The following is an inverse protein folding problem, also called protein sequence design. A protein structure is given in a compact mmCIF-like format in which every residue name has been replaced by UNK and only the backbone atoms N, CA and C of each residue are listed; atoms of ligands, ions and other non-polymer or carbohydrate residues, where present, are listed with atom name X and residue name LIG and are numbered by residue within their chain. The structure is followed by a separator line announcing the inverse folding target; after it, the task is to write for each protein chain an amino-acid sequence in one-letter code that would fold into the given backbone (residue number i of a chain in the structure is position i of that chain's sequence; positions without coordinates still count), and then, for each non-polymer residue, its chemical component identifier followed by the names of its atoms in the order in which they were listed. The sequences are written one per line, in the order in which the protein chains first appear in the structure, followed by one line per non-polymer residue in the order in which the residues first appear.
data_IF_239017896162
#
_entry.id   IF_239017896162
#
_cell.length_a   1.000
_cell.length_b   1.000
_cell.length_c   1.000
_cell.angle_alpha   90.00
_cell.angle_beta   90.00
_cell.angle_gamma   90.00
#
_symmetry.space_group_name_H-M   'P 1'
#
loop_
_entity.id
_entity.type
_entity.pdbx_description
1 polymer ?
#
# COMPACT_ATOMS: atom_id res chain seq x y z
N UNK A 1 5.35 23.35 -4.08
CA UNK A 1 4.53 23.34 -2.79
C UNK A 1 4.08 21.68 -3.36
N UNK A 2 4.84 20.30 -3.13
CA UNK A 2 3.73 19.43 -3.20
C UNK A 2 2.96 18.87 -2.83
N UNK A 3 2.25 17.55 -3.16
CA UNK A 3 1.08 16.90 -2.37
C UNK A 3 1.76 16.08 -1.39
N UNK A 4 3.20 15.81 -1.22
CA UNK A 4 3.86 15.11 -0.27
C UNK A 4 3.77 15.77 1.20
N UNK A 5 3.81 16.59 1.08
CA UNK A 5 4.22 17.56 2.64
C UNK A 5 2.94 17.95 3.61
N UNK A 6 1.62 17.41 3.21
CA UNK A 6 0.54 17.28 3.73
C UNK A 6 0.25 15.85 4.29
N UNK A 7 0.55 14.70 4.10
CA UNK A 7 0.58 13.59 4.42
C UNK A 7 1.74 12.68 5.11
N UNK A 8 3.38 13.43 4.85
CA UNK A 8 4.31 12.90 5.73
C UNK A 8 3.69 12.58 7.37
N UNK A 9 3.08 13.28 8.00
CA UNK A 9 2.94 12.65 9.44
C UNK A 9 1.91 10.75 9.30
N UNK A 10 1.23 10.92 8.05
CA UNK A 10 0.31 9.80 8.05
C UNK A 10 0.74 8.50 7.22
N UNK A 11 2.06 9.12 6.26
CA UNK A 11 2.57 7.94 5.78
C UNK A 11 3.77 7.30 6.84
N UNK A 12 3.87 6.15 6.91
CA UNK A 12 4.75 4.89 7.24
C UNK A 12 5.34 4.31 6.63
N UNK A 13 6.54 4.60 7.32
CA UNK A 13 8.03 3.81 7.13
C UNK A 13 7.93 2.40 7.35
N UNK A 14 7.60 1.50 6.31
CA UNK A 14 7.64 0.00 6.34
C UNK A 14 9.30 -0.83 6.00
N UNK A 15 9.95 0.23 5.56
CA UNK A 15 10.60 -0.61 4.71
C UNK A 15 11.38 -1.65 5.62
N UNK A 16 11.62 -1.85 7.53
CA UNK A 16 11.84 -2.83 9.13
C UNK A 16 10.87 -3.85 8.93
N UNK A 17 9.80 -3.66 8.02
CA UNK A 17 8.87 -4.79 8.30
C UNK A 17 8.04 -4.37 9.60
N UNK A 18 7.17 -3.14 9.97
CA UNK A 18 7.20 -2.47 11.29
C UNK A 18 5.45 -2.44 10.86
N UNK A 19 4.82 -2.33 12.07
CA UNK A 19 3.51 -2.00 11.88
C UNK A 19 2.72 -0.21 12.01
N UNK A 20 2.65 0.28 11.31
CA UNK A 20 1.95 1.78 11.78
C UNK A 20 1.45 1.59 12.87
N UNK A 21 1.09 2.74 13.57
CA UNK A 21 0.83 2.86 15.50
C UNK A 21 -0.68 2.32 15.52
N UNK A 22 -1.15 3.01 14.66
CA UNK A 22 -2.70 2.59 14.54
C UNK A 22 -3.07 1.60 13.65
N UNK A 23 -2.29 0.29 13.42
CA UNK A 23 -2.23 -0.72 11.94
C UNK A 23 -3.84 -1.23 12.37
N UNK A 24 -5.01 -1.54 11.48
CA UNK A 24 -6.17 -2.27 11.42
C UNK A 24 -5.65 -3.39 11.16
N UNK A 25 -6.06 -4.16 11.48
CA UNK A 25 -6.10 -5.77 11.58
C UNK A 25 -7.60 -6.27 11.03
N UNK A 26 -7.67 -6.82 9.72
CA UNK A 26 -8.57 -6.95 8.61
C UNK A 26 -8.86 -8.71 9.19
N UNK A 27 -9.96 -8.58 9.40
CA UNK A 27 -10.87 -10.21 8.70
C UNK A 27 -10.33 -10.89 7.58
N UNK A 28 -9.89 -11.73 7.67
CA UNK A 28 -9.54 -12.56 6.24
C UNK A 28 -10.69 -12.76 5.36
N UNK A 29 -11.72 -12.45 5.50
CA UNK A 29 -13.06 -12.41 4.67
C UNK A 29 -13.08 -11.16 3.94
N UNK A 30 -12.40 -10.07 4.61
CA UNK A 30 -12.87 -8.75 4.19
C UNK A 30 -11.61 -8.48 3.54
N UNK A 31 -10.38 -9.54 3.58
CA UNK A 31 -8.98 -9.21 3.16
C UNK A 31 -9.44 -9.74 1.42
N UNK A 32 -9.67 -11.18 1.51
CA UNK A 32 -10.23 -11.82 0.60
C UNK A 32 -10.97 -11.29 -0.53
N UNK A 33 -11.98 -10.46 -0.38
CA UNK A 33 -12.63 -9.72 -1.28
C UNK A 33 -12.29 -8.20 -1.35
N UNK A 34 -10.92 -7.98 -0.87
CA UNK A 34 -10.43 -6.61 -1.36
C UNK A 34 -10.51 -5.54 -0.72
N UNK A 35 -11.51 -5.48 0.00
CA UNK A 35 -12.61 -4.46 1.31
C UNK A 35 -11.81 -3.10 1.45
N UNK A 36 -12.15 -2.04 1.24
CA UNK A 36 -11.91 -0.87 1.66
C UNK A 36 -11.66 -0.66 3.27
N UNK A 37 -12.02 -1.81 4.34
CA UNK A 37 -11.83 -1.38 5.74
C UNK A 37 -10.08 -1.94 6.01
N UNK A 38 -9.77 -1.36 6.65
CA UNK A 38 -8.04 -1.67 6.56
C UNK A 38 -7.26 -1.62 5.22
N UNK A 39 -7.45 -1.21 4.62
CA UNK A 39 -6.49 -1.19 3.11
C UNK A 39 -5.73 0.26 3.32
N UNK A 40 -4.57 -0.43 3.49
CA UNK A 40 -3.16 0.82 3.07
C UNK A 40 -2.92 0.89 1.60
N UNK A 41 -2.72 1.51 0.82
CA UNK A 41 -2.14 1.87 -0.51
C UNK A 41 -0.41 2.06 0.08
N UNK A 42 0.59 1.20 -0.92
CA UNK A 42 1.85 0.90 -0.70
C UNK A 42 2.54 1.28 -2.13
N UNK A 43 3.95 2.45 -1.27
CA UNK A 43 4.66 2.21 -2.45
C UNK A 43 5.98 1.63 -2.22
N UNK A 44 6.78 1.04 -3.51
CA UNK A 44 8.45 0.64 -3.51
C UNK A 44 8.92 1.76 -4.11
N UNK A 45 9.39 2.99 -3.52
CA UNK A 45 10.70 3.69 -4.34
C UNK A 45 12.19 3.54 -3.85
N UNK A 46 13.02 4.34 -4.35
CA UNK A 46 14.48 4.52 -4.12
C UNK A 46 14.56 4.33 -2.37
N UNK A 47 13.93 4.74 -1.76
CA UNK A 47 14.15 5.04 -0.13
C UNK A 47 13.20 3.60 0.84
N UNK A 48 12.62 2.67 0.00
CA UNK A 48 11.90 1.89 0.67
C UNK A 48 10.71 1.75 0.49
N UNK A 49 10.09 0.97 1.32
CA UNK A 49 8.29 0.65 1.07
C UNK A 49 7.91 1.62 2.06
N UNK A 50 6.74 2.39 1.61
CA UNK A 50 5.89 3.49 2.20
C UNK A 50 4.76 3.19 2.36
N UNK A 51 4.01 3.69 3.05
CA UNK A 51 2.71 2.82 2.94
C UNK A 51 1.33 3.95 3.72
N UNK A 52 0.46 3.77 4.00
CA UNK A 52 -0.62 4.66 4.20
C UNK A 52 -1.96 3.97 4.18
N UNK A 53 -3.11 4.46 5.30
CA UNK A 53 -4.32 3.55 4.97
C UNK A 53 -4.96 4.75 4.24
N UNK A 54 -5.57 3.85 3.64
CA UNK A 54 -6.49 4.51 2.11
C UNK A 54 -7.72 5.15 2.35
N UNK A 55 -8.05 5.16 3.67
CA UNK A 55 -9.27 5.97 4.22
C UNK A 55 -8.82 7.32 4.47
N UNK A 56 -7.56 7.74 4.86
CA UNK A 56 -6.82 9.16 5.07
C UNK A 56 -7.44 9.85 4.37
N UNK A 57 -7.90 11.23 5.13
CA UNK A 57 -8.76 12.64 4.49
C UNK A 57 -8.18 13.29 3.35
N UNK A 58 -8.32 13.41 2.06
CA UNK A 58 -7.64 14.25 1.36
C UNK A 58 -8.56 15.40 1.09
N UNK A 59 -7.87 16.63 2.00
CA UNK A 59 -9.33 17.79 1.21
C UNK A 59 -8.90 18.72 0.00
N UNK A 60 -8.24 17.82 -0.57
CA UNK A 60 -7.54 18.67 -2.09
C UNK A 60 -8.84 17.96 -2.66
N UNK A 61 -8.95 16.46 -2.86
CA UNK A 61 -9.99 16.19 -3.80
C UNK A 61 -11.54 16.04 -3.77
N UNK A 62 -11.97 16.19 -4.59
CA UNK A 62 -13.52 16.76 -4.71
C UNK A 62 -14.55 15.33 -4.77
N UNK A 63 -13.79 14.44 -5.56
CA UNK A 63 -14.22 13.26 -6.28
C UNK A 63 -14.48 12.49 -5.08
N UNK A 64 -13.34 11.77 -4.79
CA UNK A 64 -12.75 10.91 -3.51
C UNK A 64 -11.89 11.57 -2.49
N UNK A 65 -12.70 12.32 -1.57
CA UNK A 65 -12.02 12.57 -0.49
C UNK A 65 -10.95 11.81 0.08
N UNK A 66 -9.93 11.13 -0.03
CA UNK A 66 -9.13 10.13 0.56
C UNK A 66 -7.87 10.07 -0.43
N UNK A 67 -6.62 9.70 0.42
CA UNK A 67 -5.71 9.39 -0.31
C UNK A 67 -5.64 8.52 -1.75
N UNK A 68 -4.55 8.60 -2.42
CA UNK A 68 -3.95 7.69 -3.59
C UNK A 68 -2.72 7.53 -3.49
N UNK A 69 -1.95 6.65 -4.32
CA UNK A 69 -0.51 6.25 -4.20
C UNK A 69 0.66 7.62 -4.15
N UNK A 70 0.11 8.78 -5.13
CA UNK A 70 0.65 10.09 -5.66
C UNK A 70 0.90 10.84 -4.39
N UNK A 71 0.01 10.37 -3.55
CA UNK A 71 -0.09 11.38 -2.45
C UNK A 71 1.02 10.55 -1.24
N UNK A 72 1.51 9.40 -1.50
CA UNK A 72 2.61 8.92 -0.62
C UNK A 72 4.29 9.67 -1.20
N UNK A 73 4.06 9.22 -2.88
CA UNK A 73 5.66 10.29 -3.60
C UNK A 73 5.64 11.45 -4.09
N UNK A 74 4.40 12.48 -3.44
CA UNK A 74 4.63 13.60 -3.82
C UNK A 74 4.18 13.63 -5.56
N UNK A 75 4.07 12.84 -6.21
CA UNK A 75 3.86 12.77 -7.71
C UNK A 75 5.00 12.14 -8.11
N UNK A 76 5.99 11.76 -7.20
CA UNK A 76 6.72 11.16 -8.14
C UNK A 76 7.12 9.92 -8.42
N UNK A 77 8.00 9.34 -9.55
CA UNK A 77 8.03 8.13 -9.46
C UNK A 77 8.64 6.74 -8.42
N UNK A 78 7.72 5.69 -8.46
CA UNK A 78 7.86 4.86 -7.56
C UNK A 78 8.62 3.26 -8.63
N UNK A 79 8.95 2.37 -8.03
CA UNK A 79 9.13 1.17 -8.43
C UNK A 79 8.18 0.26 -8.20
N UNK A 80 7.21 0.39 -7.72
CA UNK A 80 5.92 -0.20 -7.55
C UNK A 80 4.87 0.19 -6.72
N UNK A 81 3.88 -0.07 -7.08
CA UNK A 81 2.68 -0.15 -5.84
C UNK A 81 1.43 -0.65 -5.89
N UNK A 82 0.77 -0.84 -4.77
CA UNK A 82 -0.86 -1.29 -5.12
C UNK A 82 -1.76 -1.35 -3.34
N UNK A 83 -2.21 -2.43 -3.32
CA UNK A 83 -3.10 -2.19 -2.25
C UNK A 83 -2.97 -3.38 -1.13
N UNK A 84 -2.54 -3.21 0.15
CA UNK A 84 -2.33 -4.14 1.65
C UNK A 84 -3.03 -3.89 2.32
N UNK A 85 -3.22 -5.17 3.24
CA UNK A 85 -4.07 -5.33 3.95
C UNK A 85 -3.21 -6.21 4.98
N UNK A 86 -3.35 -5.66 6.89
CA UNK A 86 -2.82 -6.66 7.55
C UNK A 86 -3.75 -7.80 8.18
N UNK A 87 -3.82 -8.85 7.88
CA UNK A 87 -4.61 -10.06 8.06
C UNK A 87 -4.94 -10.09 9.49
N UNK A 88 -5.77 -10.59 9.96
CA UNK A 88 -5.73 -11.06 11.70
C UNK A 88 -5.14 -12.30 11.32
N UNK A 89 -4.51 -13.00 10.72
CA UNK A 89 -3.71 -14.14 10.57
C UNK A 89 -1.82 -14.06 10.97
N UNK A 90 -1.79 -12.44 11.02
CA UNK A 90 -0.30 -12.28 11.19
C UNK A 90 0.58 -12.16 9.86
N UNK A 91 -0.21 -12.21 8.43
CA UNK A 91 -0.03 -12.19 7.22
C UNK A 91 -0.26 -10.53 6.73
N UNK A 92 0.46 -10.12 5.89
CA UNK A 92 0.47 -9.17 5.10
C UNK A 92 -0.15 -9.61 3.66
N UNK A 93 -1.31 -8.91 3.34
CA UNK A 93 -1.74 -9.71 1.73
C UNK A 93 -1.48 -8.53 0.91
N UNK A 94 -1.12 -8.57 -0.37
CA UNK A 94 -0.77 -7.10 -1.29
C UNK A 94 -1.71 -7.59 -2.77
N UNK A 95 -1.95 -6.74 -3.51
CA UNK A 95 -2.04 -6.60 -5.07
C UNK A 95 -1.27 -5.52 -5.43
N UNK A 96 -1.11 -5.65 -6.73
CA UNK A 96 -0.34 -4.67 -7.51
C UNK A 96 -1.72 -3.73 -8.25
N UNK A 97 -2.78 -3.66 -7.45
CA UNK A 97 -3.30 -2.23 -7.88
C UNK A 97 -3.27 -0.65 -7.87
N UNK A 98 -2.60 -0.73 -8.23
CA UNK A 98 -2.57 0.96 -8.45
C UNK A 98 -2.71 1.84 -9.69
N UNK A 99 -3.19 2.61 -10.11
CA UNK A 99 -3.58 2.93 -11.59
C UNK A 99 -2.36 3.98 -12.10
N UNK A 100 -1.44 4.23 -11.15
CA UNK A 100 0.03 4.81 -12.05
C UNK A 100 1.35 4.11 -11.64
N UNK A 101 1.76 2.99 -10.58
CA UNK A 101 2.56 2.32 -9.77
C UNK A 101 2.24 0.56 -10.06
N UNK A 102 0.92 -0.22 -11.06
CA UNK A 102 0.53 -1.06 -10.61
C UNK A 102 1.14 -1.97 -11.78
N UNK A 103 1.84 -1.69 -12.92
CA UNK A 103 2.08 -2.68 -14.28
C UNK A 103 3.03 -3.22 -13.93
N UNK A 104 3.01 -4.60 -13.17
CA UNK A 104 4.55 -5.34 -13.24
C UNK A 104 4.22 -6.48 -14.25
N UNK A 105 5.10 -6.59 -14.68
CA UNK A 105 5.38 -8.07 -15.40
C UNK A 105 5.80 -9.19 -14.74
N UNK A 106 5.46 -10.61 -14.41
CA UNK A 106 5.73 -11.36 -13.62
C UNK A 106 7.10 -11.73 -12.78
N UNK A 107 8.33 -11.04 -13.23
CA UNK A 107 9.58 -10.61 -12.97
C UNK A 107 9.20 -10.19 -11.93
N UNK A 108 8.78 -8.56 -12.44
CA UNK A 108 8.74 -7.52 -11.28
C UNK A 108 7.72 -7.77 -9.75
N UNK A 109 7.01 -8.87 -10.36
CA UNK A 109 5.47 -8.96 -8.97
C UNK A 109 6.85 -9.91 -8.16
N UNK A 110 7.55 -11.07 -8.91
CA UNK A 110 8.15 -11.53 -7.70
C UNK A 110 9.63 -10.58 -7.41
N UNK A 111 9.85 -9.76 -7.43
CA UNK A 111 10.60 -9.21 -6.84
C UNK A 111 9.75 -7.83 -5.93
N UNK A 112 8.92 -7.93 -5.75
CA UNK A 112 7.90 -7.30 -5.19
C UNK A 112 7.40 -8.21 -3.91
N UNK A 113 7.46 -9.11 -4.19
CA UNK A 113 7.17 -10.16 -3.06
C UNK A 113 8.42 -10.98 -2.30
N UNK A 114 9.71 -10.92 -3.07
CA UNK A 114 10.42 -11.19 -2.25
C UNK A 114 11.05 -10.26 -1.38
N UNK A 115 11.10 -8.65 -1.66
CA UNK A 115 11.32 -7.72 -1.22
C UNK A 115 10.47 -7.66 0.18
N UNK A 116 9.31 -8.07 -0.38
CA UNK A 116 8.40 -7.73 1.43
C UNK A 116 8.38 -8.81 2.08
N UNK A 117 9.00 -10.14 2.24
CA UNK A 117 9.57 -11.64 2.54
C UNK A 117 11.17 -10.99 3.05
N UNK A 118 11.90 -10.43 2.58
CA UNK A 118 13.02 -9.65 2.84
C UNK A 118 13.03 -8.65 3.71
N UNK A 119 12.14 -7.70 4.09
CA UNK A 119 12.08 -6.68 4.79
C UNK A 119 10.96 -7.85 6.13
N UNK A 120 10.65 -9.07 6.49
CA UNK A 120 10.23 -9.50 7.18
C UNK A 120 8.58 -10.10 7.68
N UNK A 121 8.20 -9.95 6.40
CA UNK A 121 6.76 -9.97 6.37
C UNK A 121 6.43 -11.14 5.90
N UNK A 122 5.32 -12.12 6.68
CA UNK A 122 5.07 -13.25 5.46
C UNK A 122 4.05 -12.52 4.51
N UNK A 123 4.07 -12.28 3.55
CA UNK A 123 3.43 -12.35 2.47
C UNK A 123 1.95 -13.01 1.73
N UNK A 124 1.26 -12.81 1.47
CA UNK A 124 0.52 -13.62 0.33
C UNK A 124 -0.03 -12.44 -0.74
N UNK A 125 0.01 -12.67 -1.91
CA UNK A 125 -0.49 -12.46 -3.17
C UNK A 125 -1.81 -12.58 -3.39
N UNK A 126 -2.64 -11.20 -3.39
CA UNK A 126 -3.99 -11.34 -4.12
C UNK A 126 -3.68 -11.42 -5.31
N UNK A 127 -4.75 -12.23 -6.14
CA UNK A 127 -4.87 -11.61 -7.73
C UNK A 127 -5.51 -10.07 -7.81
N UNK A 128 -5.26 -10.14 -9.31
CA UNK A 128 -5.79 -8.72 -9.96
C UNK A 128 -7.19 -8.69 -10.05
N UNK A 129 -8.24 -8.40 -8.84
CA UNK A 129 -9.33 -7.81 -9.57
C UNK A 129 -9.79 -7.03 -10.58
N UNK A 130 -9.99 -7.33 -11.86
CA UNK A 130 -11.05 -6.04 -12.81
C UNK A 130 -12.00 -5.51 -11.97
N UNK A 131 -12.23 -4.26 -12.04
CA UNK A 131 -13.41 -3.57 -11.30
C UNK A 131 -13.51 -2.46 -12.22
#
# INVERSE_FOLDING_TARGET
MGEADLFDDAVFDATNGGLPPDCIETPIESVTRQGSVGRYLWVIDSLGLKIILEATPNPKRTTRPIVCHTNITGGKPALHGGELWFGADDKVYINNASGRYGNAEPEQWEAVLAYFTFIGYEVVSLPFLFG
#
